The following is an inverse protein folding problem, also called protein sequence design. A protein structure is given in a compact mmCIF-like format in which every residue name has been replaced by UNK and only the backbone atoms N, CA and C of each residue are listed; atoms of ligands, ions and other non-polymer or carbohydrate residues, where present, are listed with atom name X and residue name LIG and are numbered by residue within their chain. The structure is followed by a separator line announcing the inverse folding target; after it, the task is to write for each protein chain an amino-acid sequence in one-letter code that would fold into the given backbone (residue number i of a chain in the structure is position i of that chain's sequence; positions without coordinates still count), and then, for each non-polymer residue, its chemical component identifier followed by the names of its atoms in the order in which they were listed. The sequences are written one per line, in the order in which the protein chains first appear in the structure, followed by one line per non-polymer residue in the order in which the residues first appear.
data_IF_033326126620
#
_entry.id   IF_033326126620
#
_cell.length_a   1.000
_cell.length_b   1.000
_cell.length_c   1.000
_cell.angle_alpha   90.00
_cell.angle_beta   90.00
_cell.angle_gamma   90.00
#
_symmetry.space_group_name_H-M   'P 1'
#
loop_
_entity.id
_entity.type
_entity.pdbx_description
1 polymer ?
#
# COMPACT_ATOMS: atom_id res chain seq x y z
N UNK A 1 -13.60 40.66 36.22
CA UNK A 1 -12.93 41.43 35.04
C UNK A 1 -11.89 40.42 34.82
N UNK A 2 -10.53 40.42 35.81
CA UNK A 2 -9.44 39.78 35.32
C UNK A 2 -9.43 38.47 34.49
N UNK A 3 -10.36 37.66 35.64
CA UNK A 3 -10.97 36.44 35.02
C UNK A 3 -11.56 35.94 34.10
N UNK A 4 -12.34 36.87 33.37
CA UNK A 4 -13.14 36.74 32.11
C UNK A 4 -12.28 37.12 30.73
N UNK A 5 -11.30 37.74 31.02
CA UNK A 5 -10.26 38.04 29.97
C UNK A 5 -9.47 36.64 29.64
N UNK A 6 -8.80 36.06 30.88
CA UNK A 6 -8.28 34.91 30.83
C UNK A 6 -9.10 33.78 30.22
N UNK A 7 -10.55 33.49 30.27
CA UNK A 7 -11.24 32.54 29.69
C UNK A 7 -11.14 32.80 28.14
N UNK A 8 -11.48 34.25 28.19
CA UNK A 8 -11.58 34.72 26.83
C UNK A 8 -9.89 34.25 25.87
N UNK A 9 -9.09 34.43 26.62
CA UNK A 9 -7.78 33.96 26.03
C UNK A 9 -7.33 32.60 25.53
N UNK A 10 -7.75 31.76 26.77
CA UNK A 10 -7.50 30.21 26.88
C UNK A 10 -8.71 29.96 25.62
N UNK A 11 -9.75 30.23 25.52
CA UNK A 11 -11.00 29.81 24.37
C UNK A 11 -10.09 30.38 23.06
N UNK A 12 -9.67 31.64 23.36
CA UNK A 12 -9.02 31.38 21.86
C UNK A 12 -7.74 30.95 21.05
N UNK A 13 -6.57 31.02 22.18
CA UNK A 13 -5.80 29.45 22.25
C UNK A 13 -6.24 28.54 21.67
N UNK A 14 -7.15 28.12 22.17
CA UNK A 14 -8.10 26.57 21.67
C UNK A 14 -8.63 26.68 20.64
N UNK A 15 -9.34 27.70 20.49
CA UNK A 15 -9.76 27.98 19.17
C UNK A 15 -8.84 27.72 17.65
N UNK A 16 -7.55 28.79 17.63
CA UNK A 16 -6.37 28.89 17.14
C UNK A 16 -5.73 27.15 16.89
N UNK A 17 -5.71 26.55 18.37
CA UNK A 17 -4.67 25.30 18.12
C UNK A 17 -6.06 24.06 17.39
N UNK A 18 -7.53 23.93 17.78
CA UNK A 18 -8.24 22.79 16.86
C UNK A 18 -8.70 23.24 15.54
N UNK A 19 -8.86 24.62 15.04
CA UNK A 19 -9.16 25.48 13.89
C UNK A 19 -8.87 24.37 12.53
N UNK A 20 -7.62 24.24 12.55
CA UNK A 20 -6.70 23.71 11.74
C UNK A 20 -7.05 22.25 11.38
N UNK A 21 -7.09 22.04 12.79
CA UNK A 21 -7.71 20.00 12.55
C UNK A 21 -9.45 19.94 12.06
N UNK A 22 -10.12 20.75 12.84
CA UNK A 22 -11.31 20.77 12.06
C UNK A 22 -11.31 21.81 11.04
N UNK A 23 -11.18 22.43 10.48
CA UNK A 23 -10.81 22.54 8.92
C UNK A 23 -10.18 21.29 8.40
N UNK A 24 -9.27 20.90 8.44
CA UNK A 24 -8.70 19.92 7.25
C UNK A 24 -9.72 18.55 7.55
N UNK A 25 -10.19 18.36 8.38
CA UNK A 25 -11.52 17.20 9.13
C UNK A 25 -12.55 17.12 8.01
N UNK A 26 -13.25 18.91 8.19
CA UNK A 26 -14.30 18.90 7.20
C UNK A 26 -13.83 18.40 5.69
N UNK A 27 -13.07 19.33 5.55
CA UNK A 27 -12.37 19.41 3.80
C UNK A 27 -12.27 18.35 3.42
N UNK A 28 -11.68 16.81 4.30
CA UNK A 28 -11.46 15.71 4.11
C UNK A 28 -13.19 14.56 4.03
N UNK A 29 -13.83 15.19 4.91
CA UNK A 29 -14.97 15.09 4.89
C UNK A 29 -16.01 15.08 3.53
N UNK A 30 -15.52 16.35 3.15
CA UNK A 30 -16.28 16.87 1.47
C UNK A 30 -15.87 16.09 0.95
N UNK A 31 -15.14 16.06 0.37
CA UNK A 31 -13.90 15.63 -0.88
C UNK A 31 -13.63 13.57 -0.49
N UNK A 32 -13.73 13.27 0.42
CA UNK A 32 -14.49 11.93 0.69
C UNK A 32 -15.87 11.52 0.68
N UNK A 33 -16.59 12.23 0.11
CA UNK A 33 -18.07 11.92 -0.90
C UNK A 33 -18.04 12.09 -2.46
N UNK A 34 -17.06 12.76 -2.70
CA UNK A 34 -16.94 12.37 -4.39
C UNK A 34 -16.86 11.07 -4.69
N UNK A 35 -17.93 10.49 -4.80
CA UNK A 35 -17.85 8.90 -5.40
C UNK A 35 -16.38 9.01 -7.09
N UNK A 36 -15.82 8.57 -7.16
CA UNK A 36 -15.17 7.63 -7.96
C UNK A 36 -15.09 6.92 -8.05
N UNK A 37 -15.86 6.94 -9.07
CA UNK A 37 -16.11 5.17 -10.02
C UNK A 37 -14.69 4.73 -10.75
N UNK A 38 -14.68 3.38 -10.13
CA UNK A 38 -13.41 2.71 -10.88
C UNK A 38 -13.18 2.45 -12.24
N UNK A 39 -13.04 3.27 -13.45
CA UNK A 39 -12.89 2.33 -14.73
C UNK A 39 -12.88 1.28 -14.82
N UNK A 40 -13.85 1.14 -16.15
CA UNK A 40 -13.66 -0.22 -16.93
C UNK A 40 -13.09 -1.03 -17.27
N UNK A 41 -12.04 -0.08 -18.34
CA UNK A 41 -11.06 -0.20 -19.04
C UNK A 41 -9.68 -0.45 -18.47
N UNK A 42 -9.22 -1.15 -18.77
CA UNK A 42 -7.58 -1.41 -18.33
C UNK A 42 -6.86 -0.18 -18.94
N UNK A 43 -5.92 0.31 -18.22
CA UNK A 43 -4.78 0.78 -18.68
C UNK A 43 -4.01 0.97 -19.87
N UNK A 44 -3.93 -0.39 -19.95
CA UNK A 44 -2.47 -0.77 -20.78
C UNK A 44 -1.24 -0.68 -20.53
N UNK A 45 -1.34 -0.50 -19.17
CA UNK A 45 -0.07 -0.48 -19.06
C UNK A 45 0.78 -1.65 -18.41
N UNK A 46 1.54 -2.14 -18.14
CA UNK A 46 2.93 -3.23 -17.72
C UNK A 46 2.56 -3.12 -15.91
N UNK A 47 2.49 -3.93 -15.30
CA UNK A 47 2.07 -4.26 -13.79
C UNK A 47 3.68 -4.52 -13.36
N UNK A 48 4.37 -4.10 -12.36
CA UNK A 48 5.35 -5.03 -11.58
C UNK A 48 5.08 -4.88 -10.15
N UNK A 49 4.88 -5.67 -9.90
CA UNK A 49 5.08 -5.96 -8.04
C UNK A 49 6.06 -6.50 -7.13
N UNK A 50 6.02 -5.02 -6.44
CA UNK A 50 7.49 -4.95 -5.42
C UNK A 50 7.25 -5.23 -4.05
N UNK A 51 7.79 -6.31 -3.95
CA UNK A 51 8.13 -7.34 -2.59
C UNK A 51 9.28 -7.13 -2.18
N UNK A 52 9.52 -6.50 -0.99
CA UNK A 52 10.37 -6.28 -0.06
C UNK A 52 9.96 -7.65 1.01
N UNK A 53 11.20 -8.19 1.46
CA UNK A 53 11.07 -9.18 2.48
C UNK A 53 12.27 -9.76 3.18
N UNK A 54 11.73 -9.97 4.44
CA UNK A 54 12.94 -9.97 5.25
C UNK A 54 12.32 -11.32 6.54
N UNK A 55 12.99 -12.48 6.40
CA UNK A 55 12.56 -13.53 7.67
C UNK A 55 11.34 -14.02 7.54
N UNK A 56 10.97 -14.47 6.64
CA UNK A 56 9.06 -14.27 6.17
C UNK A 56 8.89 -16.02 5.76
N UNK A 57 9.64 -16.70 6.16
CA UNK A 57 10.02 -18.36 5.92
C UNK A 57 8.10 -18.65 6.08
N UNK A 58 7.76 -18.29 7.30
CA UNK A 58 6.43 -19.19 6.80
C UNK A 58 5.12 -18.49 6.21
N UNK A 59 5.40 -17.50 5.57
CA UNK A 59 4.45 -16.85 5.25
C UNK A 59 4.95 -16.60 3.38
N UNK A 60 5.74 -16.35 3.24
CA UNK A 60 6.60 -16.24 1.81
C UNK A 60 5.66 -16.95 0.44
N UNK A 61 5.55 -18.43 1.04
CA UNK A 61 4.70 -19.45 -0.06
C UNK A 61 3.13 -18.99 -0.02
N UNK A 62 2.90 -18.51 0.81
CA UNK A 62 0.93 -18.07 0.83
C UNK A 62 1.29 -16.89 0.46
N UNK A 63 2.04 -16.15 0.77
CA UNK A 63 1.94 -14.42 -0.24
C UNK A 63 1.89 -14.35 -1.66
N UNK A 64 3.28 -15.63 -2.35
CA UNK A 64 3.47 -16.08 -3.60
C UNK A 64 2.08 -16.72 -4.65
N UNK A 65 1.69 -17.50 -3.69
CA UNK A 65 0.23 -18.09 -3.67
C UNK A 65 -1.06 -17.21 -4.10
N UNK A 66 -1.08 -16.13 -3.22
CA UNK A 66 -1.80 -14.91 -2.98
C UNK A 66 -2.29 -13.84 -4.48
N UNK A 67 -0.64 -13.49 -4.84
CA UNK A 67 -0.26 -12.39 -5.78
C UNK A 67 -0.56 -13.39 -7.41
N UNK A 68 0.11 -14.50 -7.38
CA UNK A 68 -0.41 -15.22 -8.15
C UNK A 68 -2.06 -16.10 -8.55
N UNK A 69 -2.64 -15.73 -7.97
CA UNK A 69 -4.18 -16.00 -7.70
C UNK A 69 -5.05 -14.77 -8.70
N UNK A 70 -4.48 -13.49 -8.93
CA UNK A 70 -4.89 -12.63 -8.69
C UNK A 70 -5.47 -12.58 -10.67
N UNK A 71 -6.48 -11.83 -11.06
CA UNK A 71 -7.13 -12.05 -12.00
C UNK A 71 -5.99 -11.20 -13.52
N UNK A 72 -4.96 -10.73 -12.97
CA UNK A 72 -4.28 -9.88 -13.53
C UNK A 72 -2.69 -10.43 -12.85
N UNK A 73 -2.22 -10.94 -14.57
CA UNK A 73 -0.65 -10.90 -14.29
C UNK A 73 -0.06 -10.20 -14.56
N UNK A 74 1.15 -9.89 -13.36
CA UNK A 74 2.03 -9.02 -13.54
C UNK A 74 3.52 -9.85 -13.29
N UNK A 75 4.06 -8.62 -13.19
CA UNK A 75 5.96 -8.95 -13.00
C UNK A 75 5.82 -8.86 -11.73
N UNK A 76 6.86 -9.79 -10.96
CA UNK A 76 7.63 -10.14 -10.07
C UNK A 76 9.07 -9.52 -9.74
N UNK A 77 9.08 -8.53 -8.89
CA UNK A 77 10.34 -8.15 -8.20
C UNK A 77 10.75 -8.07 -6.83
N UNK A 78 10.77 -9.36 -6.59
CA UNK A 78 11.49 -9.76 -4.98
C UNK A 78 12.72 -9.35 -4.38
N UNK A 79 12.67 -8.54 -3.46
CA UNK A 79 13.73 -8.06 -2.63
C UNK A 79 14.11 -8.41 -1.43
N UNK A 80 14.89 -9.47 -1.41
CA UNK A 80 15.36 -10.42 0.24
C UNK A 80 16.03 -9.46 0.57
N UNK A 81 16.21 -8.73 1.66
CA UNK A 81 17.02 -7.89 2.81
C UNK A 81 17.68 -8.84 3.48
N UNK A 82 18.67 -9.48 3.07
CA UNK A 82 19.37 -10.67 4.01
C UNK A 82 18.83 -11.23 4.83
N UNK A 83 17.19 -12.02 4.24
CA UNK A 83 17.09 -12.98 5.60
C UNK A 83 17.81 -13.85 5.76
N UNK A 84 18.18 -14.33 6.96
CA UNK A 84 18.44 -15.40 7.81
C UNK A 84 18.12 -16.81 8.05
N UNK A 85 16.92 -16.89 7.77
CA UNK A 85 16.00 -18.04 7.56
C UNK A 85 15.71 -18.83 6.35
N UNK A 86 14.91 -19.49 6.14
CA UNK A 86 14.52 -19.88 5.17
C UNK A 86 13.49 -19.89 3.80
N UNK A 87 13.64 -17.89 3.56
CA UNK A 87 12.88 -17.28 2.87
C UNK A 87 13.33 -17.31 1.39
N UNK A 88 14.50 -17.42 1.10
CA UNK A 88 14.61 -17.35 -0.01
C UNK A 88 15.06 -18.58 -0.88
N UNK A 89 15.31 -19.18 0.13
CA UNK A 89 15.20 -20.95 -1.00
C UNK A 89 13.84 -20.94 -0.81
N UNK A 90 12.82 -21.00 -0.15
CA UNK A 90 11.50 -21.38 -0.18
C UNK A 90 10.68 -20.79 -1.40
N UNK A 91 10.98 -18.94 -1.51
CA UNK A 91 10.73 -17.85 -2.79
C UNK A 91 11.04 -19.02 -3.94
N UNK A 92 12.73 -18.78 -3.93
CA UNK A 92 13.06 -19.88 -5.65
C UNK A 92 12.36 -21.01 -5.82
N UNK A 93 12.19 -22.36 -4.71
CA UNK A 93 11.53 -23.35 -5.16
C UNK A 93 10.20 -23.12 -5.28
N UNK A 94 9.37 -21.94 -4.95
CA UNK A 94 8.26 -21.96 -5.40
C UNK A 94 7.70 -21.55 -6.33
N UNK A 95 8.67 -20.25 -6.75
CA UNK A 95 8.93 -19.97 -8.09
C UNK A 95 9.37 -20.94 -9.49
N UNK A 96 10.12 -21.52 -9.25
CA UNK A 96 10.17 -22.63 -9.74
C UNK A 96 9.64 -24.14 -9.92
N UNK A 97 8.65 -24.40 -9.39
CA UNK A 97 7.52 -24.85 -9.29
C UNK A 97 6.25 -24.60 -10.08
N UNK A 98 6.07 -22.84 -10.20
CA UNK A 98 4.81 -22.21 -10.89
C UNK A 98 5.83 -21.38 -11.63
N UNK A 99 6.42 -21.55 -12.86
CA UNK A 99 6.91 -20.45 -13.90
C UNK A 99 5.93 -19.63 -14.19
N UNK A 100 4.90 -20.05 -14.60
CA UNK A 100 4.17 -19.32 -15.40
C UNK A 100 3.07 -18.24 -14.77
N UNK A 101 3.38 -18.58 -13.12
CA UNK A 101 2.52 -17.28 -11.69
C UNK A 101 2.19 -16.39 -12.24
N UNK A 102 3.49 -15.72 -13.06
CA UNK A 102 3.93 -14.27 -13.22
C UNK A 102 4.11 -13.95 -14.65
N UNK A 103 4.16 -12.84 -15.12
CA UNK A 103 4.82 -12.23 -16.43
C UNK A 103 6.19 -13.02 -16.66
N UNK A 104 7.07 -12.32 -15.35
CA UNK A 104 8.20 -12.43 -15.46
C UNK A 104 8.48 -12.12 -13.78
N UNK A 105 9.69 -12.95 -13.35
CA UNK A 105 9.90 -12.76 -12.11
C UNK A 105 11.56 -12.50 -12.23
N UNK A 106 11.95 -11.53 -10.74
CA UNK A 106 13.66 -11.55 -10.17
C UNK A 106 13.47 -11.49 -8.89
N UNK A 107 14.38 -12.11 -8.65
CA UNK A 107 14.91 -12.35 -7.23
C UNK A 107 16.15 -11.46 -6.84
N UNK A 108 16.64 -10.45 -5.86
CA UNK A 108 17.41 -9.16 -6.09
C UNK A 108 17.60 -9.76 -4.31
N UNK A 109 18.96 -10.51 -3.86
CA UNK A 109 18.98 -10.60 -2.79
C UNK A 109 20.10 -9.76 -2.27
N UNK A 110 19.99 -9.10 -1.25
CA UNK A 110 21.09 -7.87 -0.60
C UNK A 110 21.69 -8.66 0.07
N UNK A 111 23.02 -8.32 0.29
CA UNK A 111 24.58 -8.56 0.88
C UNK A 111 24.57 -8.49 2.58
N UNK A 112 24.13 -7.35 3.08
CA UNK A 112 23.66 -7.09 4.01
C UNK A 112 22.29 -6.54 4.55
N UNK A 113 21.69 -6.69 5.51
CA UNK A 113 20.14 -5.71 6.04
C UNK A 113 20.61 -4.36 6.03
N UNK A 114 20.05 -3.57 5.17
CA UNK A 114 19.52 -2.21 5.72
C UNK A 114 18.24 -2.02 5.89
N UNK A 115 17.40 -2.86 5.62
CA UNK A 115 16.15 -2.11 5.92
C UNK A 115 14.78 -2.10 5.11
N UNK A 116 14.09 -2.18 5.33
CA UNK A 116 12.74 -2.14 4.35
C UNK A 116 13.32 -0.77 3.01
N UNK A 117 13.76 0.18 3.73
CA UNK A 117 13.40 1.35 2.84
C UNK A 117 14.49 1.58 1.84
N UNK A 118 15.67 0.60 2.19
CA UNK A 118 16.87 0.39 1.22
C UNK A 118 16.24 -0.94 0.06
N UNK A 119 15.48 -1.71 1.03
CA UNK A 119 15.36 -2.50 -0.29
C UNK A 119 14.12 -2.43 -1.27
N UNK A 120 13.18 -1.62 -0.50
CA UNK A 120 12.33 -0.73 -1.95
C UNK A 120 13.53 0.62 -2.73
N UNK A 121 14.82 0.84 -2.37
CA UNK A 121 14.83 2.17 -3.14
C UNK A 121 15.99 1.26 -4.09
N UNK A 122 16.74 0.07 -4.01
CA UNK A 122 17.10 -0.79 -4.83
C UNK A 122 16.49 -1.99 -5.74
N UNK A 123 14.92 -2.05 -5.08
CA UNK A 123 13.96 -2.09 -6.16
C UNK A 123 13.74 -1.02 -7.81
N UNK A 124 13.35 0.06 -7.13
CA UNK A 124 13.18 1.42 -7.82
C UNK A 124 14.58 1.66 -8.91
N UNK A 125 15.35 1.80 -7.99
CA UNK A 125 16.45 1.67 -9.13
C UNK A 125 17.19 0.59 -9.89
N UNK A 126 16.06 -0.55 -9.84
CA UNK A 126 16.12 -1.57 -11.07
C UNK A 126 15.12 -1.53 -12.12
N UNK A 127 13.72 -0.95 -11.37
CA UNK A 127 12.99 -0.46 -12.26
C UNK A 127 13.09 1.13 -12.63
N UNK A 128 14.45 1.61 -12.99
CA UNK A 128 14.44 2.90 -13.37
C UNK A 128 14.19 2.76 -15.24
N UNK A 129 13.28 3.51 -15.40
CA UNK A 129 13.24 4.04 -17.07
C UNK A 129 11.74 2.48 -17.26
N UNK A 130 11.27 2.38 -16.18
CA UNK A 130 9.85 1.40 -16.49
C UNK A 130 8.54 2.42 -16.11
N UNK A 131 8.47 2.48 -17.19
CA UNK A 131 6.57 3.18 -17.47
C UNK A 131 5.46 2.68 -16.94
N UNK A 132 5.57 1.28 -16.48
CA UNK A 132 4.55 0.33 -16.07
C UNK A 132 3.96 1.19 -14.03
N UNK A 133 3.13 0.38 -13.72
CA UNK A 133 2.32 0.56 -12.61
C UNK A 133 3.45 -0.58 -11.86
N UNK A 134 3.90 0.46 -10.62
CA UNK A 134 4.58 -0.60 -9.17
C UNK A 134 3.39 -0.62 -8.30
N UNK A 135 3.32 -2.17 -8.04
CA UNK A 135 2.46 -2.13 -6.63
C UNK A 135 3.81 -2.97 -5.54
N UNK A 136 3.47 -1.86 -4.81
CA UNK A 136 4.53 -2.27 -3.59
C UNK A 136 3.57 -2.95 -2.39
N UNK A 137 3.45 -3.86 -2.15
CA UNK A 137 2.89 -4.92 -0.91
C UNK A 137 4.07 -5.43 -0.06
N UNK A 138 3.66 -5.90 1.44
CA UNK A 138 4.17 -6.41 2.16
C UNK A 138 4.01 -8.23 2.49
N UNK A 139 4.46 -8.90 2.91
CA UNK A 139 4.60 -10.36 2.83
C UNK A 139 3.58 -10.76 3.77
N UNK A 140 3.26 -9.92 4.61
CA UNK A 140 2.11 -9.84 5.64
C UNK A 140 0.54 -9.63 4.98
N UNK A 141 0.61 -9.00 3.81
CA UNK A 141 -0.71 -8.25 3.33
C UNK A 141 -1.12 -9.19 2.27
N UNK A 142 -2.59 -9.72 2.63
CA UNK A 142 -3.34 -10.19 1.32
C UNK A 142 -3.98 -9.41 0.77
N UNK A 143 -3.92 -9.58 -0.44
CA UNK A 143 -4.66 -8.69 -1.34
C UNK A 143 -6.08 -9.82 -2.10
N UNK A 144 -7.09 -8.69 -2.36
CA UNK A 144 -8.47 -9.07 -2.04
C UNK A 144 -8.07 -10.25 -3.54
N UNK A 145 -9.33 -11.02 -3.89
CA UNK A 145 -9.25 -11.35 -5.34
C UNK A 145 -10.00 -9.93 -6.06
N UNK A 146 -9.16 -10.26 -7.83
CA UNK A 146 -9.06 -8.99 -8.30
C UNK A 146 -8.42 -7.74 -8.45
N UNK A 147 -7.62 -7.56 -6.85
CA UNK A 147 -7.37 -5.74 -6.66
C UNK A 147 -6.42 -5.72 -7.84
N UNK A 148 -5.50 -6.32 -8.53
CA UNK A 148 -4.50 -5.79 -9.34
C UNK A 148 -4.97 -5.55 -10.49
N UNK A 149 -6.24 -6.19 -11.04
CA UNK A 149 -7.00 -5.72 -12.21
C UNK A 149 -7.64 -4.23 -12.03
N UNK A 150 -8.19 -3.84 -10.23
CA UNK A 150 -9.01 -2.82 -10.00
C UNK A 150 -7.48 -1.72 -10.21
N UNK A 151 -6.69 -2.04 -9.66
CA UNK A 151 -5.65 -0.81 -9.37
C UNK A 151 -5.29 -0.64 -10.87
N UNK A 152 -5.02 -1.38 -12.13
CA UNK A 152 -4.60 -1.30 -13.14
C UNK A 152 -5.41 -0.59 -14.01
N UNK A 153 -7.12 -0.63 -13.98
CA UNK A 153 -8.36 0.13 -14.29
C UNK A 153 -7.69 1.96 -13.65
N UNK A 154 -7.89 2.18 -12.51
CA UNK A 154 -7.76 3.10 -12.12
C UNK A 154 -6.68 4.01 -12.84
N UNK A 155 -5.48 3.70 -13.59
CA UNK A 155 -4.64 3.85 -13.91
C UNK A 155 -4.80 4.21 -15.45
N UNK A 156 -5.94 3.87 -15.88
CA UNK A 156 -6.68 4.86 -17.31
C UNK A 156 -6.63 5.89 -17.33
N UNK A 157 -7.12 6.31 -16.41
CA UNK A 157 -7.43 7.94 -15.98
C UNK A 157 -5.70 8.56 -16.05
N UNK A 158 -5.43 9.39 -16.66
CA UNK A 158 -4.20 9.91 -17.20
C UNK A 158 -3.65 10.64 -15.70
N UNK A 159 -4.61 11.56 -14.79
CA UNK A 159 -4.57 11.91 -13.61
C UNK A 159 -4.91 11.57 -12.59
N UNK A 160 -4.19 10.27 -12.97
CA UNK A 160 -4.37 9.00 -11.64
C UNK A 160 -2.50 8.58 -11.51
N UNK A 161 -1.95 9.56 -10.45
CA UNK A 161 -0.70 9.05 -10.36
C UNK A 161 -0.10 7.72 -9.10
N UNK A 162 -1.47 7.75 -8.46
CA UNK A 162 -1.05 6.62 -7.25
C UNK A 162 -2.95 6.24 -6.47
N UNK A 163 -2.28 4.91 -6.71
CA UNK A 163 -3.70 4.38 -5.56
C UNK A 163 -3.39 3.51 -4.38
N UNK A 164 -3.81 4.06 -3.08
CA UNK A 164 -3.57 2.98 -1.97
C UNK A 164 -4.69 2.23 -1.68
N UNK A 165 -4.40 1.15 -1.31
CA UNK A 165 -4.91 0.21 -0.71
C UNK A 165 -5.96 0.37 0.61
N UNK A 166 -7.38 0.06 0.84
CA UNK A 166 -8.03 0.05 2.54
C UNK A 166 -7.80 -1.04 2.89
N UNK A 167 -6.88 -1.01 3.93
CA UNK A 167 -6.80 -2.08 4.72
C UNK A 167 -7.99 -2.80 5.71
N UNK A 168 -8.42 -3.90 5.29
CA UNK A 168 -9.87 -4.51 5.92
C UNK A 168 -8.72 -5.72 6.82
N UNK A 169 -9.50 -5.81 7.80
CA UNK A 169 -9.12 -7.25 8.89
C UNK A 169 -10.08 -7.61 9.35
N UNK A 170 -10.22 -9.27 9.00
CA UNK A 170 -11.00 -10.02 9.55
C UNK A 170 -10.64 -10.03 11.58
N UNK A 171 -11.74 -9.41 12.17
CA UNK A 171 -12.39 -9.76 13.92
C UNK A 171 -11.71 -8.20 14.51
N UNK A 172 -12.32 -7.15 14.17
CA UNK A 172 -11.77 -6.06 15.11
C UNK A 172 -12.82 -6.00 16.17
N UNK A 173 -12.02 -5.22 17.55
CA UNK A 173 -12.65 -5.04 18.39
C UNK A 173 -13.54 -3.62 18.17
N UNK A 174 -14.57 -2.95 18.71
CA UNK A 174 -15.58 -2.25 18.39
C UNK A 174 -14.82 -0.59 18.45
N UNK A 175 -14.25 -0.37 18.99
CA UNK A 175 -13.36 0.65 19.18
C UNK A 175 -12.04 0.71 18.68
N UNK A 176 -11.71 -0.13 17.60
CA UNK A 176 -10.26 -0.19 17.20
C UNK A 176 -11.44 0.40 15.34
N UNK A 177 -12.43 0.21 15.43
CA UNK A 177 -13.14 0.24 13.96
C UNK A 177 -13.24 1.52 14.40
N UNK A 178 -13.71 1.98 14.98
CA UNK A 178 -14.03 3.74 15.22
C UNK A 178 -13.13 4.72 14.59
N UNK A 179 -11.86 4.25 15.18
CA UNK A 179 -10.12 4.96 14.99
C UNK A 179 -9.84 4.81 13.29
N UNK A 180 -10.61 3.46 12.78
CA UNK A 180 -9.93 3.22 11.08
C UNK A 180 -10.56 4.03 10.72
N UNK A 181 -12.05 4.45 10.63
CA UNK A 181 -13.14 4.79 9.98
C UNK A 181 -12.43 6.14 10.11
N UNK A 182 -11.83 7.14 10.83
CA UNK A 182 -11.21 8.37 11.09
C UNK A 182 -10.13 8.39 10.01
N UNK A 183 -9.09 7.35 10.34
CA UNK A 183 -8.22 7.23 9.24
C UNK A 183 -8.58 7.12 7.86
N UNK A 184 -9.47 6.26 7.35
CA UNK A 184 -9.77 6.00 6.44
C UNK A 184 -10.25 7.37 5.65
N UNK A 185 -11.31 7.71 5.99
CA UNK A 185 -11.81 9.55 6.01
C UNK A 185 -10.91 10.48 5.73
N UNK A 186 -9.61 10.48 6.37
CA UNK A 186 -8.45 11.18 6.20
C UNK A 186 -7.52 10.93 5.01
N UNK A 187 -7.48 9.84 5.23
CA UNK A 187 -6.80 9.13 4.27
C UNK A 187 -7.45 9.63 2.62
N UNK A 188 -8.77 9.24 2.56
CA UNK A 188 -9.39 9.24 1.27
C UNK A 188 -9.51 11.01 1.16
N UNK A 189 -9.70 11.74 1.98
CA UNK A 189 -9.74 13.05 1.90
C UNK A 189 -8.32 13.65 1.41
N UNK A 190 -7.38 13.04 1.28
CA UNK A 190 -6.24 13.63 1.00
C UNK A 190 -5.82 13.03 -0.35
N UNK A 191 -6.69 12.10 -1.12
CA UNK A 191 -6.03 11.72 -2.04
C UNK A 191 -6.95 12.37 -3.25
#
# INVERSE_FOLDING_TARGET
MAGEWLAYGELGLAAIGFAPFALHRWTCGLWSKQNLECPEELSGLDMTILLPVWNEELIIEKKLANLAKQNFKANLLLVDSASNDNTLSKAKAWLDDFPDAFESHKIIPMATRKGKTAAVALALDELQGNDGIIVMTDADATLMPGALERINRWFSNPLIGAVGGTPQREGGFEGETEHREMYTLLRVGES
#
